data_IF_985296172208
#
_entry.id   IF_985296172208
#
_cell.length_a   1.000
_cell.length_b   1.000
_cell.length_c   1.000
_cell.angle_alpha   90.00
_cell.angle_beta   90.00
_cell.angle_gamma   90.00
#
_symmetry.space_group_name_H-M   'P 1'
#
loop_
_entity.id
_entity.type
_entity.pdbx_description
1 polymer ?
#
# COMPACT_ATOMS: atom_id res chain seq x y z
N UNK A 1 29.28 -1.87 -6.15
CA UNK A 1 27.89 -1.71 -5.25
C UNK A 1 28.20 -2.12 -3.78
N UNK A 2 27.62 -1.27 -2.90
CA UNK A 2 27.52 -1.09 -1.50
C UNK A 2 27.63 -2.81 -1.04
N UNK A 3 28.78 -2.76 0.14
CA UNK A 3 28.48 -4.02 0.81
C UNK A 3 27.93 -4.16 1.83
N UNK A 4 26.20 -5.19 1.53
CA UNK A 4 25.04 -4.91 2.08
C UNK A 4 25.73 -5.93 3.37
N UNK A 5 26.18 -6.54 2.97
CA UNK A 5 26.63 -7.45 3.83
C UNK A 5 27.29 -6.96 5.05
N UNK A 6 28.34 -6.19 4.53
CA UNK A 6 29.29 -5.58 5.47
C UNK A 6 28.17 -4.23 6.45
N UNK A 7 27.72 -3.68 5.82
CA UNK A 7 26.15 -2.93 6.39
C UNK A 7 25.42 -3.21 7.26
N UNK A 8 25.12 -4.76 7.64
CA UNK A 8 24.81 -5.48 8.44
C UNK A 8 25.50 -5.32 9.77
N UNK A 9 26.53 -6.23 9.50
CA UNK A 9 27.68 -6.28 10.59
C UNK A 9 28.06 -5.51 11.26
N UNK A 10 28.25 -4.00 10.52
CA UNK A 10 28.59 -3.06 11.40
C UNK A 10 27.42 -2.35 11.83
N UNK A 11 26.22 -2.52 12.06
CA UNK A 11 25.28 -1.50 12.98
C UNK A 11 25.41 -1.70 14.36
N UNK A 12 25.47 -0.11 14.50
CA UNK A 12 25.54 -0.01 16.47
C UNK A 12 24.84 -1.13 17.40
N UNK A 13 25.72 -1.54 18.30
CA UNK A 13 25.17 -2.47 18.94
C UNK A 13 24.05 -1.91 19.73
N UNK A 14 23.19 -0.48 19.94
CA UNK A 14 22.23 -0.37 20.73
C UNK A 14 21.45 -0.48 19.72
N UNK A 15 21.52 -0.91 18.44
CA UNK A 15 20.11 -1.06 17.78
C UNK A 15 19.68 -2.97 18.36
N UNK A 16 20.03 -3.74 18.58
CA UNK A 16 19.93 -4.51 19.17
C UNK A 16 19.07 -4.94 20.53
N UNK A 17 18.85 -3.91 21.36
CA UNK A 17 18.45 -3.37 22.33
C UNK A 17 16.76 -3.24 21.95
N UNK A 18 16.66 -2.69 20.72
CA UNK A 18 15.17 -2.17 20.43
C UNK A 18 14.20 -3.60 19.83
N UNK A 19 13.27 -3.51 20.49
CA UNK A 19 12.11 -4.60 20.25
C UNK A 19 12.02 -5.20 19.36
N UNK A 20 12.06 -6.06 18.56
CA UNK A 20 11.92 -6.39 17.12
C UNK A 20 12.66 -5.54 15.87
N UNK A 21 13.76 -5.38 16.60
CA UNK A 21 15.07 -4.60 15.73
C UNK A 21 15.51 -5.89 14.45
N UNK A 22 15.99 -7.13 14.73
CA UNK A 22 16.19 -7.77 14.15
C UNK A 22 14.84 -9.44 13.50
N UNK A 23 13.96 -9.01 13.92
CA UNK A 23 13.13 -9.36 13.34
C UNK A 23 11.77 -9.17 13.33
N UNK A 24 10.69 -9.38 12.13
CA UNK A 24 9.21 -9.19 12.73
C UNK A 24 8.49 -9.48 13.78
N UNK A 25 7.41 -8.62 14.47
CA UNK A 25 6.66 -9.40 15.58
C UNK A 25 5.57 -10.10 15.44
N UNK A 26 5.77 -10.98 16.31
CA UNK A 26 5.14 -12.39 16.43
C UNK A 26 3.49 -11.98 16.51
N UNK A 27 3.16 -10.87 16.72
CA UNK A 27 1.58 -10.48 17.14
C UNK A 27 1.20 -9.32 15.75
N UNK A 28 0.01 -9.09 15.50
CA UNK A 28 -0.23 -7.76 14.31
C UNK A 28 0.35 -6.52 15.06
N UNK A 29 0.23 -5.73 13.99
CA UNK A 29 0.40 -4.07 14.17
C UNK A 29 0.05 -3.42 13.43
N UNK A 30 -0.42 -2.32 14.05
CA UNK A 30 -0.92 -1.44 12.59
C UNK A 30 0.46 -0.20 12.28
N UNK A 31 0.52 0.25 11.48
CA UNK A 31 1.34 1.56 11.15
C UNK A 31 0.89 2.90 11.06
N UNK A 32 1.78 3.44 11.92
CA UNK A 32 1.51 4.77 12.78
C UNK A 32 1.70 6.08 11.74
N UNK A 33 1.14 5.83 10.79
CA UNK A 33 1.29 6.87 9.78
C UNK A 33 0.76 8.55 10.03
N UNK A 34 -0.38 7.94 10.61
CA UNK A 34 -0.87 9.54 11.49
C UNK A 34 0.01 10.53 12.11
N UNK A 35 0.62 9.73 12.90
CA UNK A 35 1.00 11.47 13.71
C UNK A 35 2.53 10.93 13.38
N UNK A 36 3.26 10.17 12.27
CA UNK A 36 4.04 10.28 11.69
C UNK A 36 4.87 11.64 10.14
N UNK A 37 3.31 11.37 9.21
CA UNK A 37 3.33 12.49 7.86
C UNK A 37 2.03 13.01 8.55
N UNK A 38 1.59 13.26 9.79
CA UNK A 38 0.30 13.98 9.59
C UNK A 38 -1.34 13.49 8.87
N UNK A 39 -2.24 13.67 9.10
CA UNK A 39 -3.81 13.51 8.98
C UNK A 39 -3.87 13.14 7.45
N UNK A 40 -3.70 14.38 6.98
CA UNK A 40 -3.77 15.04 5.89
C UNK A 40 -3.07 14.25 4.99
N UNK A 41 -1.55 13.45 4.98
CA UNK A 41 -1.25 12.51 4.03
C UNK A 41 -1.41 10.89 4.35
N UNK A 42 -1.64 10.57 5.92
CA UNK A 42 -2.23 9.52 5.98
C UNK A 42 -3.60 9.11 5.30
N UNK A 43 -4.54 9.92 5.37
CA UNK A 43 -5.88 9.87 4.66
C UNK A 43 -5.59 9.69 3.43
N UNK A 44 -4.89 10.87 2.56
CA UNK A 44 -4.35 10.44 1.06
C UNK A 44 -3.73 9.26 0.96
N UNK A 45 -3.27 9.18 1.51
CA UNK A 45 -2.57 7.33 1.42
C UNK A 45 -3.04 6.01 1.29
N UNK A 46 -4.37 6.00 2.69
CA UNK A 46 -5.52 5.46 2.85
C UNK A 46 -6.13 4.90 1.79
N UNK A 47 -6.74 6.58 0.97
CA UNK A 47 -7.53 6.59 0.01
C UNK A 47 -6.59 6.27 -1.70
N UNK A 48 -5.09 5.91 -1.82
CA UNK A 48 -4.68 5.60 -3.02
C UNK A 48 -4.87 3.99 -2.96
N UNK A 49 -6.52 3.52 -2.67
CA UNK A 49 -7.33 2.74 -3.39
C UNK A 49 -7.97 2.70 -4.76
N UNK A 50 -8.28 1.02 -5.06
CA UNK A 50 -9.32 1.44 -6.02
C UNK A 50 -8.57 1.68 -7.89
N UNK A 51 -9.59 2.31 -8.56
CA UNK A 51 -8.63 3.15 -9.79
C UNK A 51 -8.51 4.34 -9.70
N UNK A 52 -7.31 4.78 -10.06
CA UNK A 52 -6.72 6.05 -9.84
C UNK A 52 -5.95 6.05 -11.24
N UNK A 53 -5.74 7.20 -11.31
CA UNK A 53 -6.84 8.56 -10.95
C UNK A 53 -8.06 8.59 -10.86
N UNK A 54 -8.97 9.32 -10.32
CA UNK A 54 -10.00 9.41 -10.25
C UNK A 54 -10.33 10.89 -11.34
N UNK A 55 -11.03 10.52 -12.81
CA UNK A 55 -11.12 11.50 -13.36
C UNK A 55 -12.62 12.14 -13.46
N UNK A 56 -12.79 13.55 -13.73
CA UNK A 56 -13.71 14.08 -13.42
C UNK A 56 -15.10 13.03 -14.10
N UNK A 57 -14.93 12.46 -15.66
CA UNK A 57 -15.43 11.43 -16.36
C UNK A 57 -16.20 10.80 -15.70
N UNK A 58 -15.14 9.47 -14.84
CA UNK A 58 -16.01 8.82 -14.13
C UNK A 58 -17.00 8.91 -12.77
N UNK A 59 -16.38 10.29 -12.28
CA UNK A 59 -17.80 10.89 -11.84
C UNK A 59 -18.73 11.37 -12.04
N UNK A 60 -18.84 11.72 -13.13
CA UNK A 60 -20.33 11.77 -14.06
C UNK A 60 -21.31 10.67 -13.89
N UNK A 61 -20.33 9.32 -14.07
CA UNK A 61 -20.83 8.39 -14.41
C UNK A 61 -21.70 7.68 -13.03
N UNK A 62 -21.16 8.40 -12.11
CA UNK A 62 -22.12 7.23 -10.71
C UNK A 62 -23.41 7.90 -10.47
N UNK A 63 -24.11 6.63 -10.04
CA UNK A 63 -25.17 5.96 -9.88
C UNK A 63 -25.95 6.26 -8.49
N UNK A 64 -24.63 6.29 -7.64
CA UNK A 64 -25.26 6.77 -6.16
C UNK A 64 -24.54 8.37 -5.64
N UNK A 65 -25.14 8.54 -4.81
CA UNK A 65 -25.21 10.03 -4.11
C UNK A 65 -25.24 9.96 -2.73
N UNK A 66 -24.24 10.47 -2.12
CA UNK A 66 -24.11 10.78 -0.66
C UNK A 66 -24.33 12.20 -0.76
N UNK A 67 -25.12 13.00 0.46
CA UNK A 67 -25.40 14.61 0.52
C UNK A 67 -25.29 15.16 -0.65
N UNK A 68 -25.96 14.68 -1.66
CA UNK A 68 -26.02 15.19 -2.64
C UNK A 68 -24.25 15.31 -4.06
N UNK A 69 -23.64 14.81 -3.27
CA UNK A 69 -22.43 14.14 -3.89
C UNK A 69 -22.29 13.25 -4.94
N UNK A 70 -21.69 13.12 -5.71
CA UNK A 70 -21.40 11.44 -6.60
C UNK A 70 -20.64 10.50 -5.15
N UNK A 71 -20.76 9.13 -5.69
CA UNK A 71 -20.38 8.26 -4.62
C UNK A 71 -19.15 7.51 -5.43
N UNK A 72 -17.94 7.52 -5.34
CA UNK A 72 -17.37 6.56 -5.79
C UNK A 72 -16.51 5.46 -5.22
N UNK A 73 -16.69 4.33 -5.53
CA UNK A 73 -16.39 3.27 -5.24
C UNK A 73 -15.27 2.69 -5.48
N UNK A 74 -14.29 1.74 -4.43
CA UNK A 74 -13.07 1.51 -4.64
C UNK A 74 -13.38 0.24 -6.20
N UNK A 75 -14.43 -0.44 -6.34
CA UNK A 75 -14.75 -1.31 -7.05
C UNK A 75 -14.94 -0.17 -8.08
N UNK A 76 -14.63 0.14 -9.88
CA UNK A 76 -15.67 0.81 -10.55
C UNK A 76 -16.85 0.35 -10.34
N UNK A 77 -17.55 1.08 -10.88
CA UNK A 77 -18.99 0.84 -11.94
C UNK A 77 -18.92 0.03 -13.28
N UNK A 78 -19.93 -0.85 -13.52
CA UNK A 78 -20.16 -1.08 -14.81
C UNK A 78 -19.93 0.27 -15.81
N UNK A 79 -20.71 0.82 -15.44
CA UNK A 79 -20.35 2.29 -16.60
C UNK A 79 -19.00 2.68 -16.89
N UNK A 80 -18.42 2.92 -15.71
CA UNK A 80 -16.91 3.10 -15.63
C UNK A 80 -16.07 1.91 -16.48
N UNK A 81 -16.14 1.00 -15.88
CA UNK A 81 -15.79 -0.25 -16.96
C UNK A 81 -16.09 -0.01 -18.59
N UNK A 82 -16.95 0.06 -18.40
CA UNK A 82 -17.32 0.29 -20.27
C UNK A 82 -16.79 1.49 -20.70
N UNK A 83 -16.83 2.39 -20.24
CA UNK A 83 -16.17 3.78 -20.40
C UNK A 83 -14.33 3.55 -20.82
N UNK A 84 -13.77 2.55 -19.94
CA UNK A 84 -12.48 2.39 -19.88
C UNK A 84 -11.91 1.45 -20.83
N UNK A 85 -13.04 0.86 -21.41
CA UNK A 85 -13.23 -0.15 -22.18
C UNK A 85 -12.75 0.46 -23.85
N UNK A 86 -13.91 1.21 -24.14
CA UNK A 86 -14.58 2.00 -24.74
C UNK A 86 -13.32 2.73 -25.26
N UNK A 87 -12.47 3.35 -24.40
CA UNK A 87 -10.95 4.35 -24.27
C UNK A 87 -9.84 4.04 -24.60
N UNK A 88 -9.56 2.05 -24.62
CA UNK A 88 -8.67 1.39 -25.00
C UNK A 88 -7.81 0.94 -23.67
N UNK A 89 -8.37 2.03 -22.29
CA UNK A 89 -7.29 1.56 -21.30
C UNK A 89 -6.69 0.60 -20.48
N UNK A 90 -5.66 0.70 -20.36
CA UNK A 90 -4.58 -0.34 -19.55
C UNK A 90 -4.35 0.09 -17.65
N UNK A 91 -4.38 -1.31 -17.15
CA UNK A 91 -3.95 -0.10 -16.22
C UNK A 91 -2.57 -1.00 -14.93
N UNK A 92 -2.20 -0.39 -14.31
CA UNK A 92 -0.91 -1.27 -13.47
C UNK A 92 -1.25 -1.10 -11.69
N UNK A 93 -1.25 -2.60 -11.50
CA UNK A 93 -1.59 -2.39 -9.94
C UNK A 93 0.13 -1.97 -9.26
N UNK A 94 -0.28 -0.95 -8.37
CA UNK A 94 1.23 -0.15 -7.22
C UNK A 94 0.81 -0.91 -6.44
N UNK A 95 1.77 -0.94 -5.38
CA UNK A 95 1.88 -1.36 -4.06
C UNK A 95 2.44 -0.30 -3.07
N UNK A 96 1.54 -0.13 -2.20
CA UNK A 96 2.48 0.91 -1.44
C UNK A 96 3.57 -0.04 -0.69
N UNK A 97 4.58 0.57 -0.34
CA UNK A 97 5.56 -0.05 0.38
C UNK A 97 5.77 0.90 1.36
N UNK A 98 5.69 0.91 2.91
CA UNK A 98 6.01 0.90 4.22
C UNK A 98 7.27 0.66 4.66
N UNK A 99 8.35 1.49 4.84
CA UNK A 99 9.37 1.18 5.95
C UNK A 99 9.47 1.55 7.14
N UNK A 100 9.52 0.45 8.08
CA UNK A 100 9.77 0.81 9.71
C UNK A 100 11.01 0.76 10.20
N UNK A 101 11.50 1.46 11.35
CA UNK A 101 12.41 1.36 11.67
C UNK A 101 12.48 0.55 12.81
N UNK A 102 11.57 1.30 14.07
CA UNK A 102 10.88 0.13 15.51
C UNK A 102 9.43 -0.02 15.17
N UNK A 103 9.47 -0.71 16.46
CA UNK A 103 7.88 -0.71 16.87
C UNK A 103 7.51 -0.31 17.97
N UNK A 104 6.96 0.13 18.46
CA UNK A 104 6.30 1.18 19.62
C UNK A 104 4.89 0.27 20.23
N UNK A 105 4.93 0.27 21.43
CA UNK A 105 3.38 -0.27 22.59
C UNK A 105 2.83 0.71 22.94
N UNK A 106 1.76 1.06 22.20
CA UNK A 106 0.76 2.31 22.90
C UNK A 106 -0.81 1.28 22.80
N UNK A 107 -1.30 1.79 24.61
CA UNK A 107 -2.39 0.74 24.56
C UNK A 107 -2.74 -0.62 24.60
N UNK A 108 -1.76 -1.44 24.27
CA UNK A 108 -1.76 -2.59 23.93
C UNK A 108 -1.93 -2.61 22.54
N UNK A 109 -1.96 -2.17 21.82
CA UNK A 109 -1.27 -2.38 20.38
C UNK A 109 0.03 -2.22 20.07
N UNK A 110 0.21 -2.99 18.90
CA UNK A 110 1.81 -2.41 18.50
C UNK A 110 1.55 -1.34 17.17
N UNK A 111 2.36 -0.57 17.11
CA UNK A 111 2.56 0.34 15.96
C UNK A 111 4.25 0.34 15.46
N UNK A 112 3.78 0.05 14.19
CA UNK A 112 5.24 -0.04 13.35
C UNK A 112 5.75 1.66 13.15
N UNK A 113 6.37 2.12 13.13
CA UNK A 113 7.19 3.46 12.97
C UNK A 113 7.89 3.99 11.32
N UNK A 114 6.84 4.33 10.83
CA UNK A 114 7.44 4.64 9.23
C UNK A 114 8.56 5.56 9.19
N UNK A 115 9.51 4.90 8.13
CA UNK A 115 10.51 5.76 7.99
C UNK A 115 10.71 6.54 6.25
N UNK A 116 10.26 5.68 5.40
CA UNK A 116 9.76 5.49 4.50
C UNK A 116 9.02 5.36 3.88
N UNK A 117 8.00 5.86 2.49
CA UNK A 117 6.90 5.24 1.96
C UNK A 117 7.30 5.20 0.48
N UNK A 118 7.10 4.45 -0.23
CA UNK A 118 7.10 4.43 -1.60
C UNK A 118 5.99 3.39 -2.53
N UNK A 119 6.20 3.61 -3.15
CA UNK A 119 5.45 2.93 -4.79
C UNK A 119 5.64 2.06 -5.73
N UNK A 120 5.62 0.55 -5.27
CA UNK A 120 6.16 -0.07 -6.27
C UNK A 120 5.15 -0.87 -7.26
N UNK A 121 5.33 -0.93 -8.17
CA UNK A 121 4.48 -1.19 -9.53
C UNK A 121 4.61 -3.30 -9.51
N UNK A 122 3.74 -3.70 -9.49
CA UNK A 122 3.07 -4.95 -9.63
C UNK A 122 4.15 -5.37 -10.81
N UNK A 123 5.09 -6.73 -10.68
CA UNK A 123 6.37 -7.25 -11.94
C UNK A 123 5.71 -7.80 -12.47
N UNK A 124 6.05 -9.08 -13.71
CA UNK A 124 6.33 -9.73 -14.32
C UNK A 124 7.24 -10.43 -15.03
N UNK A 125 8.20 -10.76 -14.15
CA UNK A 125 9.95 -11.14 -14.95
C UNK A 125 10.28 -10.08 -14.87
N UNK A 126 10.84 -9.38 -13.48
CA UNK A 126 11.72 -8.12 -13.30
C UNK A 126 11.00 -7.04 -13.71
N UNK A 127 9.44 -7.03 -14.81
CA UNK A 127 9.25 -5.53 -15.68
C UNK A 127 7.76 -5.04 -15.07
N UNK A 128 7.77 -4.04 -14.83
CA UNK A 128 6.73 -3.35 -14.96
C UNK A 128 5.28 -3.98 -15.41
N UNK A 129 4.31 -4.57 -15.08
CA UNK A 129 3.53 -5.40 -15.59
C UNK A 129 1.83 -4.43 -15.28
N UNK A 130 1.12 -4.30 -17.04
CA UNK A 130 0.07 -3.58 -16.86
C UNK A 130 -1.29 -4.69 -16.94
N UNK A 131 -1.86 -4.16 -17.10
CA UNK A 131 -3.46 -5.45 -17.22
C UNK A 131 -4.69 -4.84 -17.91
N UNK A 132 -5.33 -5.31 -18.33
CA UNK A 132 -6.39 -4.69 -19.28
C UNK A 132 -7.78 -4.99 -18.39
N UNK A 133 -8.33 -3.87 -18.76
CA UNK A 133 -9.89 -3.36 -18.28
C UNK A 133 -10.73 -4.82 -17.90
N UNK A 134 -10.62 -6.07 -18.41
CA UNK A 134 -11.64 -6.97 -17.94
C UNK A 134 -10.87 -7.78 -16.79
N UNK A 135 -9.35 -7.61 -16.41
CA UNK A 135 -8.97 -7.81 -15.24
C UNK A 135 -9.33 -6.87 -13.83
N UNK A 136 -9.61 -5.77 -13.80
CA UNK A 136 -10.27 -4.98 -13.15
C UNK A 136 -11.47 -5.31 -12.81
N UNK A 137 -12.61 -5.84 -13.94
CA UNK A 137 -13.70 -5.82 -13.53
C UNK A 137 -13.80 -7.30 -12.92
N UNK A 138 -13.04 -8.17 -12.66
CA UNK A 138 -13.06 -9.39 -12.50
C UNK A 138 -11.75 -9.56 -11.21
N UNK A 139 -12.13 -8.52 -10.41
CA UNK A 139 -10.74 -7.92 -9.31
C UNK A 139 -11.79 -7.36 -8.02
N UNK A 140 -11.78 -8.23 -6.72
CA UNK A 140 -12.23 -7.00 -5.71
C UNK A 140 -11.76 -6.33 -5.35
N UNK A 141 -10.99 -5.25 -5.57
CA UNK A 141 -10.30 -3.92 -4.83
C UNK A 141 -10.64 -3.71 -3.58
N UNK A 142 -12.01 -3.80 -3.32
CA UNK A 142 -12.54 -3.94 -1.71
C UNK A 142 -11.25 -4.67 -0.60
N UNK A 143 -11.51 -5.59 -1.05
CA UNK A 143 -10.83 -6.78 0.02
C UNK A 143 -9.17 -6.62 -0.33
N UNK A 144 -8.42 -5.81 -1.06
CA UNK A 144 -7.21 -5.51 -1.13
C UNK A 144 -7.01 -4.74 0.07
N UNK A 145 -8.08 -3.44 0.86
CA UNK A 145 -7.76 -3.46 1.96
C UNK A 145 -7.89 -4.01 3.46
N UNK A 146 -9.12 -5.44 2.92
CA UNK A 146 -9.47 -6.57 3.84
C UNK A 146 -7.98 -7.33 4.50
N UNK A 147 -7.27 -6.95 3.62
CA UNK A 147 -5.91 -8.07 3.65
C UNK A 147 -5.07 -7.22 4.66
N UNK A 148 -5.20 -7.34 6.36
CA UNK A 148 -4.06 -6.92 6.82
C UNK A 148 -2.48 -6.56 5.91
N UNK A 149 -1.29 -6.20 5.80
CA UNK A 149 -0.35 -5.42 6.01
C UNK A 149 0.27 -6.57 5.07
N UNK A 150 0.15 -7.35 4.53
CA UNK A 150 0.73 -8.77 3.62
C UNK A 150 2.28 -8.04 3.32
N UNK A 151 3.08 -8.98 4.16
CA UNK A 151 4.62 -8.54 4.13
C UNK A 151 4.83 -9.38 2.88
N UNK A 152 5.42 -8.78 1.63
CA UNK A 152 6.35 -9.47 0.46
C UNK A 152 7.82 -9.54 0.91
N UNK A 153 8.08 -10.62 1.83
CA UNK A 153 9.33 -10.92 2.00
C UNK A 153 10.75 -10.58 1.70
N UNK A 154 10.72 -9.38 2.00
CA UNK A 154 12.47 -8.83 2.16
C UNK A 154 12.34 -8.98 3.26
N UNK A 155 13.11 -9.84 4.05
CA UNK A 155 13.55 -9.56 5.85
C UNK A 155 15.30 -9.20 5.59
N UNK A 156 15.32 -8.30 5.75
CA UNK A 156 16.88 -7.74 5.39
C UNK A 156 17.84 -8.69 6.77
N UNK A 157 17.25 -9.24 7.55
CA UNK A 157 17.81 -10.22 8.43
C UNK A 157 17.53 -11.74 8.34
N UNK A 158 17.31 -12.34 7.22
CA UNK A 158 17.44 -13.17 6.86
C UNK A 158 18.54 -14.94 6.77
N UNK A 159 19.73 -13.28 6.32
CA UNK A 159 20.78 -14.00 6.71
C UNK A 159 21.90 -13.62 8.05
N UNK A 160 20.90 -13.04 8.73
CA UNK A 160 21.75 -12.85 10.14
C UNK A 160 21.99 -13.37 11.32
#
# INVERSE_FOLDING_TARGET
MPDIAGDIENRPKELWDFPNYGCLPDRPFEIDLESAIGEFLAQDIFDLDGTQPIESKILGLSKKYFDGHPVIEVNPSEEAIDFYRERGDTFQMINVIVCCHSFEERGGKLYGLPYHISLRPAQKRGKPSSVGVDWIKNMDLSRVLEGNPHYMGYNPFSDA
#
